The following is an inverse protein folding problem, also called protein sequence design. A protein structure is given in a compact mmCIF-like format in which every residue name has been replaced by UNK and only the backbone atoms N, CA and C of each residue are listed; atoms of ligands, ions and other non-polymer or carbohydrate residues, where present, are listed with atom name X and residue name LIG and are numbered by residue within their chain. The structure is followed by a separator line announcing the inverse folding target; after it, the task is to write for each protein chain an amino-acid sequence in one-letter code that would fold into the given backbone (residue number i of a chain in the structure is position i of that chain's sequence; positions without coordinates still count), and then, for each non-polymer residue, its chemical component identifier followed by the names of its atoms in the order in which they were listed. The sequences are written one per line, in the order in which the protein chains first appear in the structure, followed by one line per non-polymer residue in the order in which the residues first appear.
data_IF_565592039314
#
_entry.id   IF_565592039314
#
_cell.length_a   1.000
_cell.length_b   1.000
_cell.length_c   1.000
_cell.angle_alpha   90.00
_cell.angle_beta   90.00
_cell.angle_gamma   90.00
#
_symmetry.space_group_name_H-M   'P 1'
#
loop_
_entity.id
_entity.type
_entity.pdbx_description
1 polymer ?
#
# COMPACT_ATOMS: atom_id res chain seq x y z
N UNK A 1 -12.33 -3.06 -0.86
CA UNK A 1 -11.73 -4.11 -2.70
C UNK A 1 -10.65 -3.04 -3.21
N UNK A 2 -9.68 -3.27 -3.41
CA UNK A 2 -8.50 -2.20 -4.42
C UNK A 2 -7.51 -3.49 -4.81
N UNK A 3 -7.12 -2.97 -6.41
CA UNK A 3 -6.24 -3.59 -7.11
C UNK A 3 -4.74 -3.28 -6.95
N UNK A 4 -3.95 -3.75 -6.46
CA UNK A 4 -2.92 -3.57 -5.39
C UNK A 4 -1.68 -4.45 -6.49
N UNK A 5 -0.93 -3.12 -7.21
CA UNK A 5 0.34 -3.62 -7.92
C UNK A 5 1.23 -4.31 -7.33
N UNK A 6 1.80 -4.65 -6.29
CA UNK A 6 2.80 -5.39 -5.81
C UNK A 6 2.20 -6.52 -5.58
N UNK A 7 0.97 -7.01 -6.07
CA UNK A 7 0.60 -8.60 -5.67
C UNK A 7 -0.02 -8.65 -7.01
N UNK A 8 -0.37 -7.95 -7.70
CA UNK A 8 -1.14 -8.12 -9.01
C UNK A 8 -2.88 -8.62 -8.87
N UNK A 9 -3.94 -8.51 -7.51
CA UNK A 9 -4.58 -8.89 -7.04
C UNK A 9 -5.36 -7.91 -6.27
N UNK A 10 -6.70 -8.18 -6.44
CA UNK A 10 -7.49 -7.41 -5.35
C UNK A 10 -7.21 -7.69 -3.95
N UNK A 11 -6.78 -6.31 -2.78
CA UNK A 11 -6.57 -6.46 -1.50
C UNK A 11 -7.87 -5.62 -0.48
N UNK A 12 -7.66 -5.98 0.73
CA UNK A 12 -8.51 -5.30 1.09
C UNK A 12 -8.12 -3.94 1.18
N UNK A 13 -8.78 -3.09 1.52
CA UNK A 13 -8.70 -1.51 1.93
C UNK A 13 -7.29 -1.13 2.91
N UNK A 14 -7.53 -1.96 4.43
CA UNK A 14 -6.99 -2.30 5.44
C UNK A 14 -5.35 -2.67 4.91
N UNK A 15 -5.76 -3.49 4.60
CA UNK A 15 -3.93 -4.21 3.79
C UNK A 15 -3.37 -2.93 3.24
N UNK A 16 -3.78 -2.23 2.23
CA UNK A 16 -3.17 -1.36 1.56
C UNK A 16 -2.63 0.20 2.25
N UNK A 17 -3.55 0.35 3.55
CA UNK A 17 -3.53 1.31 4.66
C UNK A 17 -2.27 1.16 5.12
N UNK A 18 -2.29 -0.55 5.76
CA UNK A 18 -1.03 -0.87 6.62
C UNK A 18 -0.07 -0.19 6.19
N UNK A 19 0.29 -0.88 4.18
CA UNK A 19 1.12 -1.35 3.99
C UNK A 19 1.74 0.19 3.62
N UNK A 20 1.08 0.73 2.95
CA UNK A 20 1.57 2.54 2.79
C UNK A 20 1.94 3.07 3.95
N UNK A 21 1.18 3.20 4.82
CA UNK A 21 1.67 3.65 6.51
C UNK A 21 3.28 3.03 7.22
N UNK A 22 3.53 1.61 6.36
CA UNK A 22 5.04 1.05 6.62
C UNK A 22 5.73 1.61 5.83
N UNK A 23 5.67 1.70 4.44
CA UNK A 23 6.08 2.40 3.12
C UNK A 23 6.51 3.91 3.55
N UNK A 24 5.80 4.74 4.09
CA UNK A 24 6.13 6.21 5.03
C UNK A 24 6.80 6.43 6.05
N UNK A 25 6.95 4.57 6.69
CA UNK A 25 7.38 5.13 8.20
C UNK A 25 6.86 5.58 9.00
N UNK A 26 5.47 5.95 8.84
CA UNK A 26 4.26 6.01 10.25
C UNK A 26 4.30 4.90 11.07
N UNK A 27 4.77 3.62 10.49
CA UNK A 27 5.02 2.09 11.34
C UNK A 27 6.29 1.29 10.36
N UNK A 28 6.63 1.60 11.97
CA UNK A 28 8.75 1.31 11.73
C UNK A 28 8.52 -1.04 11.97
N UNK A 29 7.40 -1.30 12.25
CA UNK A 29 7.28 -2.70 12.47
C UNK A 29 6.89 -3.37 10.82
N UNK A 30 8.13 -3.78 9.92
CA UNK A 30 7.99 -4.42 8.68
C UNK A 30 7.17 -6.00 8.71
N UNK A 31 6.85 -6.60 9.87
CA UNK A 31 6.22 -7.63 10.09
C UNK A 31 4.93 -7.59 9.93
N UNK A 32 3.99 -6.78 9.96
CA UNK A 32 2.89 -6.35 9.57
C UNK A 32 2.55 -6.57 7.68
N UNK A 33 3.35 -6.50 7.37
CA UNK A 33 3.26 -6.65 5.71
C UNK A 33 3.55 -8.05 5.16
N UNK A 34 2.48 -8.86 4.56
CA UNK A 34 2.82 -9.97 4.05
C UNK A 34 3.30 -10.04 2.89
N UNK A 35 4.93 -11.31 3.32
CA UNK A 35 5.75 -11.57 1.86
C UNK A 35 5.17 -11.48 0.80
N UNK A 36 4.36 -11.87 0.25
CA UNK A 36 3.76 -11.37 -0.90
C UNK A 36 3.70 -9.65 -1.70
N UNK A 37 3.54 -9.07 -0.77
CA UNK A 37 3.73 -7.80 -1.07
C UNK A 37 5.44 -7.14 -1.24
N UNK A 38 6.59 -8.17 -0.11
CA UNK A 38 8.15 -7.86 -0.63
C UNK A 38 8.84 -8.43 -1.96
N UNK A 39 7.36 -9.20 -2.82
CA UNK A 39 8.65 -10.44 -3.35
C UNK A 39 8.96 -9.35 -4.78
N UNK A 40 8.41 -8.00 -4.91
CA UNK A 40 9.36 -6.88 -5.57
C UNK A 40 10.28 -6.58 -5.42
N UNK A 41 11.27 -6.14 -5.65
CA UNK A 41 12.45 -5.17 -4.54
C UNK A 41 12.06 -4.46 -4.45
N UNK A 42 11.73 -3.59 -5.81
CA UNK A 42 10.94 -2.30 -5.61
C UNK A 42 9.84 -2.07 -5.28
N UNK A 43 9.31 -2.76 -4.30
CA UNK A 43 7.98 -2.23 -3.67
C UNK A 43 7.41 -1.34 -3.22
N UNK A 44 8.65 -0.74 -2.59
CA UNK A 44 8.25 0.70 -2.11
C UNK A 44 7.84 1.72 -2.96
N UNK A 45 8.70 1.71 -3.65
CA UNK A 45 8.40 2.66 -5.11
C UNK A 45 7.52 2.11 -5.96
N UNK A 46 7.08 1.19 -5.90
CA UNK A 46 5.39 0.75 -6.61
C UNK A 46 4.53 1.26 -5.75
N UNK A 47 4.83 0.85 -4.83
CA UNK A 47 3.89 1.70 -3.65
C UNK A 47 3.63 3.16 -3.86
N UNK A 48 4.17 3.56 -3.56
CA UNK A 48 4.71 5.13 -3.83
C UNK A 48 4.00 5.74 -4.55
N UNK A 49 4.18 5.44 -5.99
CA UNK A 49 3.52 5.34 -7.22
C UNK A 49 2.06 4.97 -7.66
N UNK A 50 1.28 4.37 -6.81
CA UNK A 50 0.10 4.36 -6.80
C UNK A 50 -1.07 4.98 -6.34
N UNK A 51 -2.05 5.38 -6.97
CA UNK A 51 -2.85 6.46 -7.25
C UNK A 51 -3.75 6.09 -6.19
N UNK A 52 -3.37 5.00 -5.64
CA UNK A 52 -4.35 4.72 -3.85
C UNK A 52 -3.11 5.39 -2.83
N UNK A 53 -1.73 5.56 -2.82
CA UNK A 53 -1.03 5.98 -1.81
C UNK A 53 -1.17 7.79 -1.04
N UNK A 54 -1.82 8.35 -2.03
CA UNK A 54 -2.14 9.58 -1.41
C UNK A 54 -3.72 9.50 -1.12
N UNK A 55 -4.41 8.71 -1.63
CA UNK A 55 -5.87 8.44 -1.12
C UNK A 55 -6.03 7.96 0.23
N UNK A 56 -5.17 7.43 1.03
CA UNK A 56 -5.62 6.36 1.96
C UNK A 56 -5.80 7.57 3.45
N UNK A 57 -5.31 9.01 3.20
CA UNK A 57 -4.97 10.02 4.10
C UNK A 57 -5.76 11.16 4.13
N UNK A 58 -6.95 10.85 3.13
CA UNK A 58 -8.01 12.25 3.24
C UNK A 58 -9.58 11.22 2.17
N UNK A 59 -10.63 11.57 2.87
CA UNK A 59 -11.64 11.70 1.93
C UNK A 59 -11.30 11.85 0.70
N UNK A 60 -12.13 10.79 -0.23
CA UNK A 60 -12.34 10.83 -1.84
C UNK A 60 -12.54 12.62 -2.06
N UNK A 61 -11.74 13.37 -2.61
CA UNK A 61 -12.02 14.32 -3.60
C UNK A 61 -12.86 13.99 -4.54
N UNK A 62 -14.32 13.94 -3.90
CA UNK A 62 -15.60 13.57 -4.96
C UNK A 62 -15.44 15.10 -5.76
N UNK A 63 -14.98 15.65 -7.05
CA UNK A 63 -15.16 16.59 -7.75
C UNK A 63 -16.10 16.49 -8.82
#
# INVERSE_FOLDING_TARGET
MLKCPLVDKEIDGGDCLINTDIIDGFISDDSHIPDEFKVKPDYKEICKKCKYHESTWGEPNDD
#
